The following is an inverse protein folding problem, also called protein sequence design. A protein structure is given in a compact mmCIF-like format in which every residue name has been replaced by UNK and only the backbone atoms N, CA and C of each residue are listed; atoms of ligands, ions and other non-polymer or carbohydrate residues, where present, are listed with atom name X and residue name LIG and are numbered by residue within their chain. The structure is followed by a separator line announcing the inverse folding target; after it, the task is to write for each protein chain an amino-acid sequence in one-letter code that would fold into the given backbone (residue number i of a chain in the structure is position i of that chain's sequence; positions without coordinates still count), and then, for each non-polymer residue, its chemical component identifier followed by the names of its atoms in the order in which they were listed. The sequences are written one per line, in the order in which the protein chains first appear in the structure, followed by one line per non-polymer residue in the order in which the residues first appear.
data_IF_722751544500
#
_entry.id   IF_722751544500
#
_cell.length_a   1.000
_cell.length_b   1.000
_cell.length_c   1.000
_cell.angle_alpha   90.00
_cell.angle_beta   90.00
_cell.angle_gamma   90.00
#
_symmetry.space_group_name_H-M   'P 1'
#
loop_
_entity.id
_entity.type
_entity.pdbx_description
1 polymer ?
#
# COMPACT_ATOMS: atom_id res chain seq x y z
N UNK A 1 -17.10 -7.62 -16.43
CA UNK A 1 -16.42 -8.80 -16.55
C UNK A 1 -15.35 -9.64 -16.36
N UNK A 2 -15.01 -10.94 -16.07
CA UNK A 2 -13.91 -10.86 -15.76
C UNK A 2 -12.77 -10.81 -16.35
N UNK A 3 -11.43 -10.31 -15.55
CA UNK A 3 -10.27 -9.26 -15.98
C UNK A 3 -9.69 -9.98 -17.80
N UNK A 4 -9.39 -9.60 -18.11
CA UNK A 4 -8.88 -9.73 -19.81
C UNK A 4 -8.10 -11.25 -19.70
N UNK A 5 -8.40 -12.45 -20.21
CA UNK A 5 -7.56 -13.33 -20.28
C UNK A 5 -6.09 -13.22 -20.74
N UNK A 6 -5.26 -13.03 -19.52
CA UNK A 6 -3.76 -13.04 -19.31
C UNK A 6 -3.12 -14.42 -19.62
N UNK A 7 -2.37 -14.70 -20.08
CA UNK A 7 -2.06 -16.08 -19.95
C UNK A 7 -0.64 -16.11 -18.44
N UNK A 8 -0.71 -14.58 -17.80
CA UNK A 8 0.37 -15.02 -16.58
C UNK A 8 -1.12 -15.02 -15.31
N UNK A 9 -2.32 -14.65 -15.62
CA UNK A 9 -3.14 -14.66 -14.48
C UNK A 9 -3.87 -15.70 -14.46
N UNK A 10 -3.25 -16.17 -13.07
CA UNK A 10 -3.63 -17.99 -12.76
C UNK A 10 -5.00 -17.88 -11.83
N UNK A 11 -5.41 -16.75 -11.00
CA UNK A 11 -6.58 -16.77 -10.39
C UNK A 11 -7.14 -15.47 -10.20
N UNK A 12 -8.52 -14.96 -10.39
CA UNK A 12 -8.54 -13.87 -10.23
C UNK A 12 -10.26 -13.81 -8.99
N UNK A 13 -10.83 -13.09 -8.53
CA UNK A 13 -11.70 -13.38 -7.34
C UNK A 13 -11.80 -12.41 -6.53
N UNK A 14 -13.11 -12.16 -6.11
CA UNK A 14 -13.14 -11.20 -4.59
C UNK A 14 -12.85 -12.15 -3.19
N UNK A 15 -12.13 -11.04 -2.58
CA UNK A 15 -12.06 -11.15 -1.39
C UNK A 15 -13.26 -11.64 -0.20
N UNK A 16 -14.27 -11.28 -0.58
CA UNK A 16 -15.41 -11.53 -0.12
C UNK A 16 -16.66 -10.79 -1.30
N UNK A 17 -17.76 -12.02 -1.24
CA UNK A 17 -19.32 -11.25 -1.95
C UNK A 17 -20.26 -10.62 -1.38
N UNK A 18 -20.09 -10.61 0.31
CA UNK A 18 -20.88 -9.46 1.58
C UNK A 18 -20.17 -8.95 2.29
N UNK A 19 -20.19 -7.77 2.74
CA UNK A 19 -19.52 -7.61 3.86
C UNK A 19 -20.70 -6.49 5.06
N UNK A 20 -20.58 -6.35 6.05
CA UNK A 20 -21.45 -5.91 6.88
C UNK A 20 -21.33 -3.90 6.70
N UNK A 21 -20.49 -3.37 5.29
CA UNK A 21 -20.18 -2.24 4.89
C UNK A 21 -20.49 -1.85 3.37
N UNK A 22 -21.31 -0.88 2.85
CA UNK A 22 -21.47 -0.87 1.61
C UNK A 22 -20.31 -0.30 0.53
N UNK A 23 -19.06 0.06 1.49
CA UNK A 23 -18.11 0.82 0.56
C UNK A 23 -16.65 0.21 1.21
N UNK A 24 -15.59 0.28 0.35
CA UNK A 24 -13.99 -0.53 0.86
C UNK A 24 -13.16 0.21 0.02
N UNK A 25 -12.06 0.49 0.45
CA UNK A 25 -10.77 0.91 -0.28
C UNK A 25 -9.29 0.49 0.78
N UNK A 26 -8.69 0.68 -0.09
CA UNK A 26 -7.18 1.20 0.34
C UNK A 26 -6.12 -0.50 0.39
N UNK A 27 -7.03 -1.76 -0.02
CA UNK A 27 -6.32 -2.73 0.17
C UNK A 27 -5.34 -2.92 0.86
N UNK A 28 -4.26 -3.56 1.71
CA UNK A 28 -3.12 -3.83 1.92
C UNK A 28 -3.31 -5.52 1.72
N UNK A 29 -1.73 -6.42 1.53
CA UNK A 29 -1.72 -7.81 1.43
C UNK A 29 -0.57 -8.74 1.64
N UNK A 30 -0.55 -9.13 2.55
CA UNK A 30 0.88 -9.88 3.38
C UNK A 30 0.65 -11.54 3.34
N UNK A 31 1.66 -11.97 3.20
CA UNK A 31 2.24 -13.38 3.65
C UNK A 31 2.69 -13.66 4.74
N UNK A 32 1.91 -14.15 6.22
CA UNK A 32 2.32 -14.47 7.09
C UNK A 32 2.45 -16.38 7.19
N UNK A 33 3.59 -16.72 7.51
CA UNK A 33 3.82 -18.30 7.99
C UNK A 33 3.00 -18.99 6.74
N UNK A 34 3.07 -18.39 5.59
CA UNK A 34 2.68 -19.35 4.34
C UNK A 34 1.10 -19.32 4.04
N UNK A 35 0.46 -18.41 4.76
CA UNK A 35 -1.14 -17.82 4.67
C UNK A 35 -1.04 -16.09 4.30
N UNK A 36 -1.90 -15.73 3.32
CA UNK A 36 -2.43 -14.59 3.56
C UNK A 36 -3.17 -14.25 3.41
N UNK A 37 -2.94 -12.88 4.44
CA UNK A 37 -3.54 -11.82 5.22
C UNK A 37 -3.64 -10.29 4.18
N UNK A 38 -5.26 -10.07 4.05
CA UNK A 38 -5.39 -8.55 3.34
C UNK A 38 -6.07 -8.55 4.27
N UNK A 39 -6.05 -6.95 4.55
CA UNK A 39 -7.37 -5.60 5.14
C UNK A 39 -7.28 -4.02 4.53
N UNK A 40 -7.97 -3.57 4.60
CA UNK A 40 -8.75 -2.36 3.72
C UNK A 40 -9.43 -1.71 4.93
N UNK A 41 -9.89 -0.36 4.34
CA UNK A 41 -11.08 0.67 4.66
C UNK A 41 -12.24 -0.11 4.67
N UNK A 42 -13.36 0.10 5.32
CA UNK A 42 -14.40 0.13 4.87
C UNK A 42 -15.65 0.75 5.79
N UNK A 43 -17.06 1.23 5.56
CA UNK A 43 -17.90 1.77 6.14
C UNK A 43 -18.90 2.23 5.00
N UNK A 44 -19.37 3.42 5.44
CA UNK A 44 -20.51 3.83 4.89
C UNK A 44 -20.18 4.36 3.43
N UNK A 45 -19.38 5.32 3.96
CA UNK A 45 -18.35 5.70 3.03
C UNK A 45 -17.24 6.31 3.50
N UNK A 46 -15.82 6.88 2.31
CA UNK A 46 -14.66 7.05 2.73
C UNK A 46 -14.73 8.54 3.59
N UNK A 47 -14.09 8.78 4.97
CA UNK A 47 -14.61 9.81 5.48
C UNK A 47 -15.93 10.03 6.56
N UNK A 48 -16.53 8.85 6.75
CA UNK A 48 -17.48 9.06 7.45
C UNK A 48 -17.23 7.99 8.95
N UNK A 49 -17.32 8.73 9.96
CA UNK A 49 -17.41 7.95 11.34
C UNK A 49 -16.81 6.43 11.49
N UNK A 50 -17.80 6.12 11.09
CA UNK A 50 -18.34 4.85 11.15
C UNK A 50 -17.35 3.75 10.52
N UNK A 51 -16.42 4.54 9.26
CA UNK A 51 -14.83 3.89 8.56
C UNK A 51 -14.11 2.96 9.55
N UNK A 52 -14.02 1.90 9.83
CA UNK A 52 -13.24 0.73 10.30
C UNK A 52 -12.21 0.69 9.73
N UNK A 53 -10.78 -0.35 10.21
CA UNK A 53 -10.26 -1.63 9.25
C UNK A 53 -10.84 -2.71 9.22
N UNK A 54 -11.13 -3.73 8.35
CA UNK A 54 -11.67 -4.72 8.13
C UNK A 54 -10.56 -5.44 7.26
N UNK A 55 -10.16 -6.99 7.84
CA UNK A 55 -9.04 -7.94 7.87
C UNK A 55 -10.49 -9.52 6.89
N UNK A 56 -9.07 -9.68 6.52
CA UNK A 56 -9.70 -11.36 5.86
C UNK A 56 -8.40 -12.09 5.55
N UNK A 57 -8.44 -13.53 6.23
CA UNK A 57 -7.76 -14.15 5.72
C UNK A 57 -7.53 -15.44 5.06
N UNK A 58 -6.90 -15.88 3.99
CA UNK A 58 -6.86 -16.81 3.57
C UNK A 58 -6.03 -18.30 4.00
N UNK A 59 -6.81 -19.31 3.76
CA UNK A 59 -6.32 -20.63 4.54
C UNK A 59 -6.02 -21.41 4.07
N UNK A 60 -5.75 -21.16 2.79
CA UNK A 60 -5.41 -21.90 1.41
C UNK A 60 -6.29 -22.36 0.57
N UNK A 61 -7.58 -22.37 0.56
CA UNK A 61 -8.91 -22.76 0.09
C UNK A 61 -9.51 -21.42 -0.46
N UNK A 62 -9.74 -20.39 0.62
CA UNK A 62 -11.25 -19.64 1.07
C UNK A 62 -10.48 -18.40 1.49
N UNK A 63 -11.43 -16.95 1.75
CA UNK A 63 -10.48 -16.13 2.26
C UNK A 63 -11.67 -16.61 3.29
N UNK A 64 -11.43 -15.57 4.63
CA UNK A 64 -12.43 -15.40 5.41
C UNK A 64 -13.63 -14.60 5.37
N UNK A 65 -14.51 -14.57 6.19
CA UNK A 65 -15.81 -13.00 6.30
C UNK A 65 -15.05 -12.06 6.38
N UNK A 66 -15.25 -10.67 6.31
CA UNK A 66 -14.73 -9.58 6.98
C UNK A 66 -14.82 -9.52 8.18
N UNK A 67 -13.93 -9.30 9.33
CA UNK A 67 -13.69 -8.97 10.69
C UNK A 67 -13.35 -7.29 10.46
N UNK A 68 -13.81 -6.87 11.39
CA UNK A 68 -13.39 -5.38 11.84
C UNK A 68 -12.10 -5.75 13.09
N UNK A 69 -10.85 -5.71 13.01
CA UNK A 69 -9.38 -5.15 13.51
C UNK A 69 -9.38 -4.06 14.50
N UNK A 70 -9.45 -2.55 13.98
CA UNK A 70 -9.53 -1.17 14.21
C UNK A 70 -10.49 -0.70 13.86
N UNK A 71 -10.43 0.62 14.84
CA UNK A 71 -11.59 1.20 14.62
C UNK A 71 -11.29 2.97 15.13
N UNK A 72 -12.02 4.02 14.59
CA UNK A 72 -11.75 4.90 14.94
C UNK A 72 -12.11 5.76 16.25
N UNK A 73 -12.76 5.35 17.40
CA UNK A 73 -13.29 5.08 18.51
C UNK A 73 -12.33 5.91 19.61
N UNK A 74 -12.36 6.90 20.13
CA UNK A 74 -11.60 7.58 20.94
C UNK A 74 -12.23 7.20 22.22
N UNK A 75 -11.15 7.32 23.51
CA UNK A 75 -11.63 7.27 24.92
C UNK A 75 -12.71 8.19 24.99
N UNK A 76 -12.90 8.74 25.23
CA UNK A 76 -13.89 10.26 25.00
C UNK A 76 -15.40 9.33 24.55
N UNK A 77 -15.33 8.23 23.10
CA UNK A 77 -16.34 8.19 22.89
C UNK A 77 -16.62 8.42 21.89
N UNK A 78 -15.68 9.57 21.04
CA UNK A 78 -15.86 10.22 19.48
C UNK A 78 -15.22 9.04 18.65
N UNK A 79 -16.07 9.20 17.38
CA UNK A 79 -15.84 8.54 16.37
C UNK A 79 -14.91 8.95 15.18
N UNK A 80 -13.75 8.52 14.93
CA UNK A 80 -12.87 8.90 13.06
C UNK A 80 -12.92 8.10 12.71
N UNK A 81 -12.81 8.37 11.33
CA UNK A 81 -12.83 7.43 10.68
C UNK A 81 -11.26 6.82 10.52
N UNK A 82 -11.29 5.37 10.24
CA UNK A 82 -9.68 4.84 10.37
C UNK A 82 -9.85 4.68 8.49
N UNK A 83 -8.02 5.02 8.22
CA UNK A 83 -7.67 4.98 6.93
C UNK A 83 -6.45 3.88 6.87
N UNK A 84 -6.09 3.97 5.07
CA UNK A 84 -5.31 2.97 4.61
C UNK A 84 -4.34 2.41 5.78
N UNK A 85 -4.60 1.53 6.12
CA UNK A 85 -4.39 0.23 6.25
C UNK A 85 -3.08 -0.63 5.63
N UNK A 86 -2.03 -0.91 6.66
CA UNK A 86 -0.40 -1.15 5.96
C UNK A 86 -0.17 -1.79 6.40
N UNK A 87 -0.52 -3.84 6.01
CA UNK A 87 -0.17 -4.93 6.47
C UNK A 87 1.73 -4.88 6.60
N UNK A 88 2.47 -5.40 7.52
CA UNK A 88 3.56 -5.72 7.29
C UNK A 88 4.26 -6.98 7.82
N UNK A 89 5.05 -8.06 7.50
CA UNK A 89 5.46 -8.86 8.00
C UNK A 89 6.81 -8.81 8.04
N UNK A 90 7.56 -8.60 9.23
CA UNK A 90 9.17 -8.40 9.67
C UNK A 90 9.46 -9.52 9.19
N UNK A 91 10.91 -9.46 9.13
CA UNK A 91 11.33 -10.75 8.91
C UNK A 91 11.76 -11.91 10.05
N UNK A 92 11.47 -11.19 11.48
CA UNK A 92 11.83 -11.60 12.82
C UNK A 92 10.39 -10.95 13.32
N UNK A 93 9.57 -11.07 14.16
CA UNK A 93 8.43 -10.86 15.32
C UNK A 93 7.08 -10.66 14.88
N UNK A 94 6.08 -10.07 15.15
CA UNK A 94 4.69 -10.24 14.93
C UNK A 94 4.23 -9.45 13.70
N UNK A 95 3.46 -9.96 13.11
CA UNK A 95 2.43 -9.34 11.88
C UNK A 95 2.58 -7.93 12.52
N UNK A 96 2.67 -6.97 12.06
CA UNK A 96 2.09 -5.42 12.39
C UNK A 96 1.08 -5.06 10.98
N UNK A 97 0.19 -4.51 11.96
CA UNK A 97 -1.07 -3.94 11.41
C UNK A 97 -0.47 -2.06 11.24
N UNK A 98 -0.21 -1.20 10.37
CA UNK A 98 -0.33 0.19 10.76
C UNK A 98 -1.78 0.70 10.42
N UNK A 99 -2.07 1.68 10.67
CA UNK A 99 -3.18 2.36 9.64
C UNK A 99 -3.00 3.73 10.52
N UNK A 100 -3.87 4.83 10.16
CA UNK A 100 -4.52 6.27 10.65
C UNK A 100 -5.73 6.40 11.55
N UNK A 101 -6.14 7.15 11.83
CA UNK A 101 -7.58 7.91 12.47
C UNK A 101 -7.19 9.20 12.23
N UNK A 102 -8.10 9.71 12.20
CA UNK A 102 -8.24 11.46 12.51
C UNK A 102 -9.65 11.48 11.48
N UNK A 103 -10.08 12.87 11.40
CA UNK A 103 -10.98 14.18 10.85
C UNK A 103 -11.04 13.34 9.11
N UNK A 104 -9.59 14.08 8.71
CA UNK A 104 -9.07 13.48 7.31
C UNK A 104 -7.76 13.32 7.24
N UNK A 105 -7.40 13.34 6.21
CA UNK A 105 -6.08 13.07 5.99
C UNK A 105 -4.97 14.21 6.13
N UNK A 106 -5.81 15.25 6.20
CA UNK A 106 -4.75 16.55 6.84
C UNK A 106 -4.31 16.24 8.27
N UNK A 107 -5.66 16.21 9.41
CA UNK A 107 -5.75 16.07 10.59
C UNK A 107 -5.16 14.50 11.27
N UNK A 108 -5.42 13.38 10.59
CA UNK A 108 -5.03 12.15 11.28
C UNK A 108 -3.62 11.60 11.83
N UNK A 109 -3.76 10.88 12.32
CA UNK A 109 -2.21 10.22 13.28
C UNK A 109 -2.00 8.78 12.82
N UNK A 110 -0.76 8.39 13.08
CA UNK A 110 -0.44 6.99 13.06
C UNK A 110 -0.64 6.05 14.27
N UNK A 111 -1.08 4.63 14.02
CA UNK A 111 -1.44 3.97 14.87
C UNK A 111 -0.90 2.59 14.27
N UNK A 112 -0.11 1.50 15.06
CA UNK A 112 0.26 0.63 15.03
C UNK A 112 -0.50 -0.92 15.92
N UNK A 113 -0.73 -1.98 15.74
CA UNK A 113 -1.15 -3.35 16.44
C UNK A 113 0.18 -4.19 15.69
N UNK A 114 0.17 -5.35 16.85
CA UNK A 114 0.69 -6.44 16.65
C UNK A 114 -0.08 -7.58 16.77
N UNK A 115 0.06 -8.32 15.97
CA UNK A 115 -0.35 -10.24 15.76
C UNK A 115 0.54 -11.12 15.69
N UNK A 116 0.35 -11.92 17.05
CA UNK A 116 1.46 -13.06 17.11
C UNK A 116 0.93 -14.56 16.30
N UNK A 117 -0.04 -14.49 15.99
CA UNK A 117 -1.34 -15.56 15.29
C UNK A 117 -1.70 -15.68 14.26
N UNK A 118 -0.89 -14.65 13.57
CA UNK A 118 -1.34 -14.35 11.92
C UNK A 118 -2.75 -13.66 11.48
N UNK A 119 -2.55 -12.71 12.41
CA UNK A 119 -4.28 -11.63 12.18
C UNK A 119 -5.25 -12.33 13.02
N UNK A 120 -5.62 -13.25 13.89
CA UNK A 120 -6.83 -13.67 14.29
C UNK A 120 -6.59 -12.85 15.47
N UNK A 121 -6.14 -12.28 16.38
CA UNK A 121 -5.75 -11.34 17.50
C UNK A 121 -4.67 -10.46 17.54
N UNK A 122 -4.94 -8.83 18.27
CA UNK A 122 -4.34 -7.72 17.84
C UNK A 122 -4.09 -7.27 19.28
N UNK A 123 -2.83 -7.01 19.49
CA UNK A 123 -2.86 -6.23 20.49
C UNK A 123 -3.58 -4.56 20.86
N UNK A 124 -3.25 -4.08 21.89
CA UNK A 124 -3.85 -2.51 21.86
C UNK A 124 -3.48 -2.20 20.91
N UNK A 125 -4.13 -0.80 19.90
CA UNK A 125 -3.50 0.45 19.26
C UNK A 125 -2.28 0.68 20.20
N UNK A 126 -1.35 0.94 19.60
CA UNK A 126 -0.22 1.81 20.20
C UNK A 126 -0.35 3.30 18.91
N UNK A 127 -0.53 4.38 19.53
CA UNK A 127 -0.44 5.75 19.02
C UNK A 127 1.55 6.02 18.59
N UNK A 128 1.89 5.93 17.33
CA UNK A 128 2.95 6.72 17.12
C UNK A 128 3.24 7.53 17.77
N UNK A 129 4.71 8.64 17.85
CA UNK A 129 5.52 9.40 18.05
C UNK A 129 4.58 10.64 17.42
N UNK A 130 4.47 12.19 17.62
CA UNK A 130 3.60 12.89 17.08
C UNK A 130 4.54 13.36 15.89
N UNK A 131 3.82 13.74 14.62
CA UNK A 131 4.56 13.97 13.38
C UNK A 131 5.12 12.52 12.37
N UNK A 132 4.78 11.70 13.41
CA UNK A 132 4.90 10.30 12.51
C UNK A 132 3.94 9.67 12.44
N UNK A 133 3.33 9.03 10.83
CA UNK A 133 2.64 8.34 10.73
C UNK A 133 2.58 7.14 10.05
N UNK A 134 3.62 6.61 10.00
CA UNK A 134 4.55 5.31 10.07
C UNK A 134 4.36 4.94 8.34
N UNK A 135 3.91 3.80 7.58
CA UNK A 135 4.09 3.83 6.09
C UNK A 135 2.27 4.13 5.68
N UNK A 136 2.41 5.11 5.22
CA UNK A 136 1.26 5.77 4.58
C UNK A 136 0.25 5.03 3.69
N UNK A 137 0.77 4.27 2.88
CA UNK A 137 -0.29 3.06 2.00
C UNK A 137 0.53 1.59 1.53
N UNK A 138 1.67 2.49 1.11
CA UNK A 138 2.25 0.92 0.60
C UNK A 138 3.41 0.03 1.36
N UNK A 139 3.86 -0.97 1.66
CA UNK A 139 4.80 -1.25 2.59
C UNK A 139 6.03 -0.46 2.94
N UNK A 140 6.35 -1.04 3.43
CA UNK A 140 8.04 -0.54 4.22
C UNK A 140 8.84 -1.81 3.68
N UNK A 141 9.88 -1.36 3.77
CA UNK A 141 11.14 -2.54 3.55
C UNK A 141 12.08 -2.30 4.58
N UNK A 142 12.29 -3.63 4.92
CA UNK A 142 13.24 -3.85 5.95
C UNK A 142 14.70 -3.82 5.71
N UNK A 143 15.48 -3.10 5.93
CA UNK A 143 16.75 -2.83 5.87
C UNK A 143 17.92 -3.84 6.07
N UNK A 144 19.05 -4.07 5.48
CA UNK A 144 20.04 -5.39 5.99
C UNK A 144 20.18 -5.52 7.67
N UNK A 145 20.10 -4.17 8.28
CA UNK A 145 20.93 -4.04 9.18
C UNK A 145 19.45 -4.16 10.42
N UNK A 146 18.46 -4.41 9.86
CA UNK A 146 16.23 -4.77 10.36
C UNK A 146 15.76 -3.19 10.71
N UNK A 147 16.44 -1.99 10.23
CA UNK A 147 15.49 -1.09 10.33
C UNK A 147 14.54 -1.24 9.17
N UNK A 148 13.14 -0.66 9.79
CA UNK A 148 12.15 -0.61 8.71
C UNK A 148 12.05 0.67 8.09
N UNK A 149 12.08 1.08 6.54
CA UNK A 149 11.92 2.21 6.12
C UNK A 149 10.88 2.46 5.39
N UNK A 150 9.98 2.96 6.02
CA UNK A 150 8.77 3.54 5.43
C UNK A 150 8.36 4.76 4.48
N UNK A 151 7.79 5.03 3.45
CA UNK A 151 7.26 5.90 2.80
C UNK A 151 5.90 6.53 3.30
N UNK A 152 6.04 7.91 3.73
CA UNK A 152 5.15 8.50 4.38
C UNK A 152 4.94 9.84 3.48
N UNK A 153 3.98 10.50 3.93
CA UNK A 153 3.26 11.64 3.36
C UNK A 153 2.74 12.57 4.06
N UNK A 154 2.35 13.77 4.15
CA UNK A 154 1.59 14.76 4.92
C UNK A 154 0.74 15.35 3.51
N UNK A 155 -0.68 16.07 3.49
CA UNK A 155 -1.55 16.80 3.09
C UNK A 155 -1.69 17.90 3.30
N UNK A 156 -1.58 18.55 4.78
CA UNK A 156 -1.94 19.50 5.30
C UNK A 156 -1.31 21.27 4.51
N UNK A 157 -0.12 20.96 4.39
CA UNK A 157 0.57 22.29 4.20
C UNK A 157 1.00 22.24 2.49
N UNK A 158 0.16 21.19 1.64
CA UNK A 158 0.53 20.78 0.44
C UNK A 158 1.18 18.99 0.34
N UNK A 159 0.81 18.56 -0.83
CA UNK A 159 1.44 17.10 -0.67
C UNK A 159 3.24 17.01 -0.43
N UNK A 160 3.39 16.48 0.32
CA UNK A 160 5.08 16.53 0.81
C UNK A 160 5.17 14.92 1.41
N UNK A 161 6.26 14.46 0.84
CA UNK A 161 6.48 12.92 0.80
C UNK A 161 7.57 13.18 1.67
N UNK A 162 7.76 12.49 2.98
CA UNK A 162 9.04 12.32 3.68
C UNK A 162 9.43 10.60 4.15
N UNK A 163 10.32 10.34 4.19
CA UNK A 163 10.76 8.91 4.87
C UNK A 163 10.45 9.09 6.26
N UNK A 164 9.78 7.52 6.82
CA UNK A 164 10.13 7.00 8.22
C UNK A 164 10.58 6.07 8.52
N UNK A 165 11.52 6.00 9.72
CA UNK A 165 12.43 4.67 10.02
C UNK A 165 12.32 4.23 11.69
N UNK A 166 12.52 2.76 11.85
CA UNK A 166 12.47 2.34 13.02
C UNK A 166 13.04 1.13 12.99
N UNK A 167 13.82 0.90 14.01
CA UNK A 167 14.10 -0.28 14.47
C UNK A 167 13.36 -1.15 15.43
N UNK A 168 12.25 -0.36 16.33
CA UNK A 168 11.19 -0.86 17.03
C UNK A 168 9.80 -0.21 16.98
N UNK A 169 9.15 -0.63 15.80
CA UNK A 169 8.09 -0.69 15.11
C UNK A 169 6.77 0.44 16.12
N UNK A 170 7.16 -0.38 17.17
CA UNK A 170 6.09 -0.31 18.41
C UNK A 170 6.44 0.63 19.19
N UNK A 171 7.72 1.57 19.05
CA UNK A 171 8.24 2.35 20.17
C UNK A 171 9.26 3.48 19.01
N UNK A 172 10.04 4.00 18.87
CA UNK A 172 10.43 5.02 18.28
C UNK A 172 10.76 5.03 16.98
N UNK A 173 10.97 6.32 16.60
CA UNK A 173 10.69 6.57 14.91
C UNK A 173 11.56 7.87 14.46
N UNK A 174 11.93 7.60 13.48
CA UNK A 174 12.48 9.15 12.79
C UNK A 174 12.18 9.00 11.46
N UNK A 175 11.75 10.79 10.88
CA UNK A 175 11.77 10.98 10.08
C UNK A 175 13.07 11.93 8.68
N UNK A 176 12.65 11.50 7.68
CA UNK A 176 13.59 12.93 6.46
C UNK A 176 12.79 13.93 6.93
N UNK A 177 13.57 15.05 6.30
CA UNK A 177 12.80 16.55 5.74
C UNK A 177 11.88 15.76 4.31
N UNK A 178 11.19 16.94 4.12
CA UNK A 178 10.31 16.62 3.02
C UNK A 178 11.35 16.09 1.71
N UNK A 179 10.89 15.26 0.69
CA UNK A 179 11.55 14.85 -0.38
C UNK A 179 11.17 15.75 -1.43
N UNK A 180 10.28 16.50 -1.60
CA UNK A 180 9.39 17.32 -2.50
C UNK A 180 9.50 18.54 -1.99
N UNK A 181 9.34 19.45 -2.82
CA UNK A 181 8.30 20.73 -2.84
C UNK A 181 7.26 21.07 -3.44
N UNK A 182 5.89 21.06 -2.88
CA UNK A 182 4.34 21.57 -3.28
C UNK A 182 4.58 22.45 -4.45
N UNK A 183 5.66 23.49 -4.65
CA UNK A 183 5.75 24.33 -5.55
C UNK A 183 6.02 23.64 -6.51
N UNK A 184 6.86 22.47 -6.90
CA UNK A 184 7.20 21.39 -7.72
C UNK A 184 6.45 20.53 -8.36
N UNK A 185 6.39 19.76 -6.97
CA UNK A 185 5.43 18.54 -7.17
C UNK A 185 4.74 18.17 -5.92
N UNK A 186 3.05 18.17 -6.01
CA UNK A 186 2.64 17.74 -5.44
C UNK A 186 2.00 16.16 -5.47
N UNK A 187 3.39 15.69 -4.57
CA UNK A 187 3.05 14.14 -4.58
C UNK A 187 2.92 13.59 -3.20
N UNK A 188 2.48 12.17 -2.94
CA UNK A 188 2.49 11.37 -2.27
C UNK A 188 2.43 10.08 -2.01
N UNK A 189 2.15 9.47 -0.76
CA UNK A 189 1.76 7.71 -0.92
C UNK A 189 3.07 7.00 -1.62
N UNK A 190 4.17 7.27 -1.15
CA UNK A 190 5.28 6.61 -2.41
C UNK A 190 5.62 4.65 -1.76
N UNK A 191 5.61 4.58 -2.92
CA UNK A 191 6.36 2.86 -2.67
C UNK A 191 7.50 2.60 -3.15
N UNK A 192 8.17 2.01 -2.40
CA UNK A 192 9.65 1.69 -2.47
C UNK A 192 10.30 0.23 -3.29
N UNK A 193 11.45 1.14 -4.15
CA UNK A 193 12.20 0.18 -4.89
C UNK A 193 13.66 0.17 -4.09
N UNK A 194 14.13 -1.56 -3.53
CA UNK A 194 15.20 -1.32 -3.08
C UNK A 194 16.08 -2.13 -4.11
N UNK A 195 17.15 -1.20 -5.05
CA UNK A 195 18.40 -1.60 -6.02
C UNK A 195 19.59 -2.60 -5.55
N UNK A 196 19.10 -2.37 -3.60
CA UNK A 196 20.31 -3.40 -3.30
C UNK A 196 21.50 -2.46 -2.82
N UNK A 197 22.53 -2.17 -2.18
CA UNK A 197 23.54 -1.45 -1.54
C UNK A 197 23.51 -0.34 -1.36
N UNK A 198 22.30 0.01 -0.94
CA UNK A 198 21.90 1.65 -0.22
C UNK A 198 21.15 2.27 -0.98
N UNK A 199 21.29 1.56 -2.66
CA UNK A 199 20.20 2.16 -3.32
C UNK A 199 18.82 2.36 -3.58
N UNK A 200 18.30 3.15 -3.29
CA UNK A 200 16.79 2.84 -3.30
C UNK A 200 16.69 3.93 -3.80
N UNK A 201 15.29 3.22 -4.63
CA UNK A 201 13.84 4.51 -5.28
C UNK A 201 12.85 4.57 -4.64
N UNK A 202 12.23 5.77 -4.85
CA UNK A 202 10.64 5.71 -4.41
C UNK A 202 10.10 6.06 -5.89
N UNK A 203 8.92 5.86 -6.15
CA UNK A 203 7.67 5.86 -6.96
C UNK A 203 6.74 6.30 -6.29
N UNK A 204 6.28 7.69 -6.69
CA UNK A 204 4.91 8.72 -6.23
C UNK A 204 3.43 8.84 -7.24
N UNK A 205 2.61 8.73 -6.84
CA UNK A 205 1.26 9.32 -7.41
C UNK A 205 1.58 10.87 -6.87
N UNK A 206 1.25 11.91 -8.21
CA UNK A 206 1.58 13.38 -8.19
C UNK A 206 0.02 13.68 -8.47
N UNK A 207 -0.25 14.83 -8.32
CA UNK A 207 -0.96 15.67 -9.09
C UNK A 207 -1.17 16.17 -10.43
N UNK A 208 0.44 16.38 -11.17
CA UNK A 208 0.49 16.81 -12.02
C UNK A 208 0.43 15.29 -13.22
N UNK A 209 -0.42 14.66 -12.89
CA UNK A 209 -1.20 13.81 -14.18
C UNK A 209 0.12 12.23 -14.52
N UNK A 210 1.41 12.41 -13.52
CA UNK A 210 2.30 11.43 -13.58
C UNK A 210 2.80 10.53 -12.36
N UNK A 211 3.43 9.26 -12.54
CA UNK A 211 4.18 8.83 -11.50
C UNK A 211 5.44 9.60 -11.62
N UNK A 212 5.91 10.03 -10.40
CA UNK A 212 6.83 10.51 -9.91
C UNK A 212 8.02 9.80 -9.37
N UNK A 213 9.54 9.96 -9.15
CA UNK A 213 10.35 9.69 -8.19
C UNK A 213 11.40 10.70 -7.71
N UNK A 214 12.47 9.68 -6.74
CA UNK A 214 13.60 9.96 -6.46
C UNK A 214 14.35 9.05 -5.84
N UNK A 215 15.62 9.60 -6.12
CA UNK A 215 16.97 7.98 -5.66
C UNK A 215 17.24 8.72 -4.05
N UNK A 216 17.98 7.66 -3.26
CA UNK A 216 18.66 7.65 -2.25
C UNK A 216 20.02 6.66 -2.57
N UNK A 217 21.11 6.83 -2.48
CA UNK A 217 22.79 6.16 -2.40
C UNK A 217 22.95 5.72 -1.15
N UNK A 218 22.15 6.05 0.12
CA UNK A 218 22.53 6.21 1.15
C UNK A 218 21.40 5.13 2.43
N UNK A 219 21.09 4.06 1.54
CA UNK A 219 19.80 3.56 2.32
C UNK A 219 18.78 4.31 3.13
N UNK A 220 18.52 5.57 1.78
CA UNK A 220 17.05 6.15 2.19
C UNK A 220 17.39 7.11 3.57
N UNK A 221 18.74 7.84 3.39
CA UNK A 221 18.92 9.22 4.61
C UNK A 221 18.28 10.48 4.05
N UNK A 222 19.59 10.25 2.51
CA UNK A 222 19.16 11.46 1.73
C UNK A 222 18.43 11.15 0.18
N UNK A 223 17.94 12.26 0.04
CA UNK A 223 17.37 11.86 -1.54
C UNK A 223 17.69 12.89 -2.82
N UNK A 224 17.60 12.30 -3.99
CA UNK A 224 17.75 13.52 -5.04
C UNK A 224 16.46 14.10 -5.04
N UNK A 225 16.78 15.48 -5.56
CA UNK A 225 15.05 16.22 -6.22
C UNK A 225 14.25 14.89 -6.92
N UNK A 226 13.32 15.37 -6.49
CA UNK A 226 12.07 14.50 -7.33
C UNK A 226 11.85 14.82 -8.50
N UNK A 227 11.59 14.39 -9.48
CA UNK A 227 11.38 14.30 -10.88
C UNK A 227 10.47 13.30 -11.51
N UNK A 228 10.04 13.55 -13.11
CA UNK A 228 8.96 12.48 -13.00
C UNK A 228 9.41 11.09 -14.03
N UNK A 229 8.64 9.79 -14.20
CA UNK A 229 8.65 9.06 -14.64
C UNK A 229 8.16 9.43 -16.76
N UNK A 230 7.92 8.73 -16.99
CA UNK A 230 6.99 8.36 -18.24
C UNK A 230 5.88 7.67 -18.21
N UNK A 231 5.25 7.35 -16.88
CA UNK A 231 4.45 6.88 -16.38
C UNK A 231 3.34 7.91 -15.87
N UNK A 232 1.69 7.85 -17.36
CA UNK A 232 1.09 8.39 -16.43
C UNK A 232 0.27 8.08 -15.05
N UNK A 233 -0.47 8.85 -14.86
CA UNK A 233 -0.98 8.17 -13.72
C UNK A 233 -1.96 9.51 -13.08
N UNK A 234 -3.25 9.09 -13.08
CA UNK A 234 -4.39 10.32 -12.72
C UNK A 234 -4.40 10.47 -11.06
N UNK A 235 -3.68 10.53 -10.36
CA UNK A 235 -3.28 10.66 -9.05
C UNK A 235 -4.02 9.87 -8.27
N UNK A 236 -3.36 8.36 -8.65
CA UNK A 236 -4.27 7.16 -8.14
C UNK A 236 -2.86 6.40 -6.98
N UNK A 237 -3.11 5.65 -6.45
CA UNK A 237 -1.96 4.88 -5.48
C UNK A 237 -1.68 3.69 -6.18
N UNK A 238 -0.35 3.78 -6.44
CA UNK A 238 0.36 2.94 -6.73
C UNK A 238 1.16 1.80 -5.74
N UNK A 239 1.43 0.57 -6.19
CA UNK A 239 2.63 0.00 -5.60
C UNK A 239 3.52 -1.38 -6.81
N UNK A 240 4.85 -1.08 -5.62
CA UNK A 240 5.77 -2.19 -6.45
C UNK A 240 6.07 -3.12 -5.68
N UNK A 241 6.91 -4.15 -6.27
CA UNK A 241 7.36 -5.17 -5.57
C UNK A 241 8.75 -5.73 -6.36
N UNK A 242 10.11 -6.03 -5.60
CA UNK A 242 11.02 -6.90 -6.39
C UNK A 242 10.90 -7.84 -6.39
N UNK A 243 10.87 -8.76 -7.78
CA UNK A 243 10.82 -9.72 -7.94
C UNK A 243 12.38 -10.87 -7.76
N UNK A 244 11.88 -12.23 -7.32
CA UNK A 244 13.15 -13.02 -6.95
C UNK A 244 13.97 -13.59 -7.89
N UNK A 245 13.51 -13.23 -9.61
CA UNK A 245 14.11 -12.83 -10.79
C UNK A 245 14.88 -11.83 -11.20
N UNK A 246 14.84 -10.85 -9.83
CA UNK A 246 15.47 -9.08 -10.08
C UNK A 246 15.08 -8.31 -11.61
N UNK A 247 13.75 -9.05 -11.80
CA UNK A 247 12.80 -7.32 -12.18
C UNK A 247 11.97 -6.76 -11.35
N UNK A 248 11.95 -5.31 -11.33
CA UNK A 248 11.09 -4.64 -10.70
C UNK A 248 9.24 -5.10 -11.18
N UNK A 249 8.39 -5.04 -10.56
CA UNK A 249 6.53 -5.42 -10.91
C UNK A 249 5.87 -4.10 -10.12
N UNK A 250 5.35 -2.88 -11.21
CA UNK A 250 4.53 -2.09 -10.66
C UNK A 250 2.99 -2.16 -11.24
N UNK A 251 1.94 -1.76 -10.32
CA UNK A 251 0.29 -1.90 -10.49
C UNK A 251 0.26 -0.13 -10.56
N UNK A 252 -0.44 -0.12 -11.62
CA UNK A 252 -0.89 1.77 -11.63
C UNK A 252 -1.66 1.51 -12.42
N UNK A 253 -2.49 2.66 -12.32
CA UNK A 253 -3.02 3.34 -13.46
C UNK A 253 -2.99 4.09 -14.94
N UNK A 254 -2.77 3.34 -15.84
CA UNK A 254 -2.20 3.75 -17.14
C UNK A 254 -2.69 4.93 -17.96
N UNK A 255 -3.46 5.90 -16.95
CA UNK A 255 -4.24 7.27 -17.46
C UNK A 255 -3.85 8.68 -16.69
N UNK A 256 -4.07 9.37 -17.27
CA UNK A 256 -3.60 10.87 -16.76
C UNK A 256 -4.99 10.95 -15.95
N UNK A 257 -6.13 10.84 -16.32
CA UNK A 257 -7.24 11.20 -15.63
C UNK A 257 -8.51 9.98 -15.74
N UNK A 258 -9.11 9.60 -14.48
CA UNK A 258 -10.19 8.55 -14.29
C UNK A 258 -9.00 7.11 -13.87
N UNK A 259 -9.78 6.68 -13.30
CA UNK A 259 -9.46 5.29 -12.72
C UNK A 259 -10.15 4.14 -13.11
N UNK A 260 -10.45 3.69 -15.01
CA UNK A 260 -11.32 2.92 -15.36
C UNK A 260 -10.30 1.59 -15.80
N UNK A 261 -8.62 2.10 -15.98
CA UNK A 261 -7.78 0.79 -15.98
C UNK A 261 -6.62 0.89 -14.60
N UNK A 262 -6.45 -0.28 -14.82
CA UNK A 262 -5.31 -0.72 -13.85
C UNK A 262 -4.66 -1.86 -14.96
N UNK A 263 -3.64 -1.41 -14.49
CA UNK A 263 -2.25 -2.41 -15.25
C UNK A 263 -0.67 -2.71 -14.48
N UNK A 264 -0.78 -4.32 -14.79
CA UNK A 264 1.15 -4.49 -14.40
C UNK A 264 2.52 -3.29 -15.41
N UNK A 265 3.18 -3.04 -15.06
CA UNK A 265 4.57 -2.60 -15.74
C UNK A 265 5.42 -3.95 -15.37
N UNK A 266 6.38 -4.22 -15.84
CA UNK A 266 7.61 -4.53 -15.82
C UNK A 266 9.16 -3.48 -16.08
N UNK A 267 9.68 -3.57 -15.06
CA UNK A 267 11.46 -2.54 -15.07
C UNK A 267 12.08 -3.70 -14.49
N UNK A 268 13.34 -3.53 -15.43
CA UNK A 268 14.83 -3.69 -14.75
C UNK A 268 15.75 -2.95 -14.29
N UNK A 269 15.34 -1.70 -14.14
CA UNK A 269 16.48 -0.75 -13.83
C UNK A 269 16.11 0.64 -12.89
N UNK A 270 14.28 0.30 -13.06
CA UNK A 270 13.37 1.32 -12.03
C UNK A 270 12.61 2.51 -13.10
N UNK A 271 13.55 2.75 -14.14
CA UNK A 271 13.15 3.42 -14.89
C UNK A 271 12.62 3.61 -16.07
N UNK A 272 12.93 1.96 -17.12
CA UNK A 272 12.37 1.56 -18.33
C UNK A 272 11.35 0.93 -18.24
N UNK A 273 10.42 0.90 -18.28
CA UNK A 273 9.13 0.30 -17.64
C UNK A 273 7.92 0.14 -18.96
N UNK A 274 8.21 -1.52 -19.26
CA UNK A 274 7.43 -2.11 -19.74
C UNK A 274 6.40 -2.64 -19.22
N UNK A 275 4.99 -1.92 -20.02
CA UNK A 275 3.50 -2.46 -19.59
C UNK A 275 3.36 -4.10 -20.21
N UNK A 276 2.92 -4.71 -19.10
CA UNK A 276 2.23 -6.04 -19.54
C UNK A 276 0.75 -6.47 -19.49
N UNK A 277 0.56 -6.82 -18.18
CA UNK A 277 -1.03 -7.07 -18.15
C UNK A 277 -2.14 -5.85 -17.45
N UNK A 278 -2.95 -6.31 -18.67
CA UNK A 278 -4.14 -5.32 -18.06
C UNK A 278 -4.95 -5.99 -17.27
N UNK A 279 -4.95 -5.65 -15.84
CA UNK A 279 -5.78 -6.15 -14.74
C UNK A 279 -7.33 -5.82 -14.83
N UNK A 280 -7.87 -4.72 -15.08
CA UNK A 280 -8.87 -3.78 -15.48
C UNK A 280 -8.73 -2.65 -16.87
N UNK A 281 -10.14 -2.74 -17.55
CA UNK A 281 -10.17 -1.95 -18.60
C UNK A 281 -11.85 -1.67 -19.11
N UNK A 282 -12.36 -1.37 -17.83
CA UNK A 282 -13.67 -1.34 -18.32
C UNK A 282 -14.50 0.11 -17.46
N UNK A 283 -15.99 0.64 -17.79
CA UNK A 283 -16.35 1.74 -16.86
C UNK A 283 -16.08 1.38 -15.23
N UNK A 284 -15.82 2.27 -14.46
CA UNK A 284 -15.67 2.35 -13.24
C UNK A 284 -14.30 2.33 -12.59
N UNK A 285 -14.19 2.51 -11.25
CA UNK A 285 -13.14 2.95 -10.70
C UNK A 285 -12.04 1.76 -9.85
N UNK A 286 -10.97 1.26 -10.54
CA UNK A 286 -10.12 0.53 -10.07
C UNK A 286 -8.65 1.33 -9.26
N UNK A 287 -8.72 1.09 -8.06
CA UNK A 287 -7.44 1.74 -7.74
C UNK A 287 -6.44 1.39 -6.10
N UNK A 288 -5.62 1.64 -5.63
CA UNK A 288 -5.52 1.11 -4.75
C UNK A 288 -4.72 -0.31 -4.27
N UNK A 289 -3.83 -0.40 -5.60
CA UNK A 289 -3.60 -1.82 -5.49
C UNK A 289 -2.43 -2.09 -4.65
N UNK A 290 -2.65 -3.35 -4.26
CA UNK A 290 -1.15 -3.48 -2.87
C UNK A 290 -0.66 -5.02 -3.75
N UNK A 291 0.87 -4.85 -3.60
CA UNK A 291 1.40 -6.44 -4.40
C UNK A 291 2.17 -7.19 -3.57
N UNK A 292 2.88 -8.10 -3.20
CA UNK A 292 3.34 -9.10 -3.28
C UNK A 292 3.49 -10.13 -3.90
N UNK A 293 4.94 -10.62 -3.83
CA UNK A 293 5.52 -11.90 -4.32
C UNK A 293 5.54 -13.17 -3.10
N UNK A 294 4.70 -14.13 -2.89
CA UNK A 294 4.72 -14.96 -2.36
C UNK A 294 5.88 -16.27 -2.39
N UNK A 295 6.04 -16.77 -1.33
CA UNK A 295 6.87 -17.72 -0.73
C UNK A 295 6.94 -19.14 -2.08
N UNK A 296 5.92 -19.35 -2.43
CA UNK A 296 5.62 -20.04 -3.70
C UNK A 296 6.00 -19.16 -5.01
N UNK A 297 6.44 -18.47 -5.12
CA UNK A 297 6.91 -17.48 -6.54
C UNK A 297 5.92 -16.62 -7.02
N UNK A 298 4.45 -17.23 -6.94
CA UNK A 298 3.50 -15.93 -7.59
C UNK A 298 3.13 -14.91 -7.19
N UNK A 299 2.64 -14.23 -7.80
CA UNK A 299 2.55 -12.51 -7.35
C UNK A 299 0.90 -12.41 -7.05
N UNK A 300 0.96 -11.76 -5.56
CA UNK A 300 -0.57 -11.47 -5.27
C UNK A 300 -0.74 -10.06 -5.45
N UNK A 301 -1.62 -9.49 -6.38
CA UNK A 301 -2.00 -8.26 -6.34
C UNK A 301 -4.13 -8.06 -5.98
N UNK A 302 -3.91 -7.06 -4.52
CA UNK A 302 -5.38 -6.82 -4.36
C UNK A 302 -5.36 -5.20 -4.84
N UNK A 303 -6.81 -4.80 -4.68
CA UNK A 303 -7.12 -3.77 -5.59
C UNK A 303 -8.94 -2.99 -4.90
N UNK A 304 -9.29 -1.89 -4.79
CA UNK A 304 -10.52 -1.41 -4.74
C UNK A 304 -11.18 -1.40 -6.24
N UNK A 305 -12.26 -2.87 -6.02
CA UNK A 305 -12.84 -2.77 -7.26
C UNK A 305 -14.34 -1.55 -7.21
N UNK A 306 -14.43 -0.84 -7.99
CA UNK A 306 -15.69 0.27 -7.67
C UNK A 306 -16.09 1.09 -6.22
N UNK A 307 -15.13 0.71 -5.29
CA UNK A 307 -15.45 1.27 -4.01
C UNK A 307 -16.26 0.30 -3.13
N UNK A 308 -16.67 -0.45 -4.07
CA UNK A 308 -17.60 -2.00 -3.43
C UNK A 308 -16.88 -3.54 -2.65
N UNK A 309 -16.16 -3.72 -3.51
CA UNK A 309 -15.04 -5.19 -2.91
C UNK A 309 -13.76 -4.50 -2.79
N UNK A 310 -13.02 -5.55 -2.50
CA UNK A 310 -11.10 -5.92 -2.83
C UNK A 310 -10.98 -7.07 -3.47
N UNK A 311 -11.04 -6.61 -5.02
CA UNK A 311 -10.49 -7.66 -5.78
C UNK A 311 -8.69 -8.74 -5.58
N UNK A 312 -9.22 -9.78 -5.43
CA UNK A 312 -7.77 -10.60 -5.38
C UNK A 312 -7.35 -10.76 -6.69
N UNK A 313 -6.05 -11.08 -7.50
CA UNK A 313 -5.60 -11.53 -8.52
C UNK A 313 -3.98 -12.16 -8.47
N UNK A 314 -3.69 -13.51 -8.52
CA UNK A 314 -2.74 -14.12 -8.70
C UNK A 314 -2.51 -14.42 -9.91
N UNK A 315 -0.76 -13.85 -10.00
CA UNK A 315 -0.01 -13.64 -11.42
C UNK A 315 1.34 -14.99 -10.93
N UNK A 316 1.44 -15.47 -12.55
CA UNK A 316 2.82 -16.16 -12.40
C UNK A 316 3.60 -15.32 -13.30
N UNK A 317 4.43 -14.40 -12.48
CA UNK A 317 5.56 -13.93 -13.14
C UNK A 317 6.42 -14.21 -14.38
N UNK A 318 6.85 -15.79 -14.03
CA UNK A 318 7.50 -16.46 -15.38
C UNK A 318 6.86 -16.16 -16.64
N UNK A 319 5.45 -15.67 -16.82
CA UNK A 319 4.88 -15.10 -17.99
C UNK A 319 4.82 -13.71 -18.57
N UNK A 320 4.78 -13.02 -17.54
CA UNK A 320 5.05 -11.49 -17.54
C UNK A 320 5.82 -11.06 -18.51
#
# INVERSE_FOLDING_TARGET
MPPQSHPAIVQSEFIYERAPFPSAHASTIVETEGKLVTAWFGGTEEGDPDVGIWLSRHDGRAWSAPVEVASGIQPDGTRHPAWNPVLFQPSKGPLLLFYKVGPSPEEWWGLVKASKDRGRSWSDATRLPDGILGPIRAKPIELADGTLLAGSSTEHDGWLVHMEWSKEPLGAWSKSDPVNSADEWDAIQPTILDHGKGRIQILCRSKQGVVTQAWSEDSGRSWSPMTTTMLPNPSAGIDSVHLTDGRFLLVYNPTERGRHQLRLATSRDGESWTPTVMLENEPGGFSYPAMIQARDGLVHVTYTWKRERIRHVVLDPAKL
#
